data_IF_483893059982
#
_entry.id   IF_483893059982
#
_cell.length_a   1.000
_cell.length_b   1.000
_cell.length_c   1.000
_cell.angle_alpha   90.00
_cell.angle_beta   90.00
_cell.angle_gamma   90.00
#
_symmetry.space_group_name_H-M   'P 1'
#
loop_
_entity.id
_entity.type
_entity.pdbx_description
1 polymer ?
#
# COMPACT_ATOMS: atom_id res chain seq x y z
N UNK A 1 -0.47 25.39 12.62
CA UNK A 1 -0.13 25.02 11.13
C UNK A 1 0.59 23.44 11.57
N UNK A 2 -0.52 22.22 11.62
CA UNK A 2 -0.13 20.71 12.10
C UNK A 2 0.61 20.36 10.47
N UNK A 3 1.43 19.32 10.63
CA UNK A 3 2.32 19.05 9.43
C UNK A 3 1.45 17.89 8.49
N UNK A 4 1.65 18.26 7.65
CA UNK A 4 1.29 17.02 6.64
C UNK A 4 1.64 16.03 6.87
N UNK A 5 1.07 14.30 7.37
CA UNK A 5 2.02 13.05 7.47
C UNK A 5 2.13 12.80 5.87
N UNK A 6 2.99 12.35 5.75
CA UNK A 6 3.10 11.90 4.21
C UNK A 6 3.59 10.49 4.57
N UNK A 7 3.00 9.41 4.60
CA UNK A 7 3.28 8.13 4.49
C UNK A 7 3.57 7.49 2.90
N UNK A 8 4.30 6.84 3.03
CA UNK A 8 5.08 6.35 1.93
C UNK A 8 4.84 4.90 1.85
N UNK A 9 3.98 4.15 0.96
CA UNK A 9 3.82 2.92 1.53
C UNK A 9 4.81 2.39 0.08
N UNK A 10 5.30 1.75 0.57
CA UNK A 10 6.49 1.18 -1.11
C UNK A 10 5.51 -0.43 -0.76
N UNK A 11 4.83 -1.10 -2.31
CA UNK A 11 4.07 -2.30 -2.32
C UNK A 11 5.26 -2.82 -3.51
N UNK A 12 5.55 -4.31 -2.95
CA UNK A 12 6.16 -5.07 -4.01
C UNK A 12 4.73 -6.33 -4.40
N UNK A 13 4.78 -6.36 -5.78
CA UNK A 13 3.97 -7.08 -6.38
C UNK A 13 5.25 -8.57 -7.01
N UNK A 14 4.57 -9.59 -6.53
CA UNK A 14 5.37 -10.73 -6.70
C UNK A 14 3.97 -11.19 -8.02
N UNK A 15 4.63 -11.87 -8.95
CA UNK A 15 3.98 -12.73 -10.25
C UNK A 15 2.97 -13.93 -9.42
N UNK A 16 1.79 -13.78 -9.17
CA UNK A 16 0.85 -15.02 -9.61
C UNK A 16 0.10 -14.90 -10.64
N UNK A 17 0.02 -16.39 -11.44
CA UNK A 17 -0.54 -16.90 -12.12
C UNK A 17 -1.33 -16.06 -13.52
N UNK A 18 -1.05 -15.80 -14.40
CA UNK A 18 -1.63 -15.04 -14.99
C UNK A 18 -3.44 -15.00 -15.60
N UNK A 19 -4.47 -15.43 -15.03
CA UNK A 19 -5.02 -15.97 -15.14
C UNK A 19 -6.91 -15.48 -14.23
N UNK A 20 -6.44 -14.84 -12.95
CA UNK A 20 -7.06 -13.97 -11.88
C UNK A 20 -7.18 -12.69 -12.18
N UNK A 21 -5.87 -12.04 -12.49
CA UNK A 21 -6.02 -10.61 -12.53
C UNK A 21 -7.08 -9.51 -13.34
N UNK A 22 -7.22 -9.82 -14.38
CA UNK A 22 -8.15 -9.20 -15.23
C UNK A 22 -9.62 -9.26 -15.36
N UNK A 23 -9.58 -9.93 -13.88
CA UNK A 23 -11.43 -9.81 -13.43
C UNK A 23 -11.24 -9.46 -11.94
N UNK A 24 -9.99 -9.17 -11.22
CA UNK A 24 -10.59 -8.65 -9.88
C UNK A 24 -11.10 -6.82 -9.74
N UNK A 25 -11.74 -6.69 -9.26
CA UNK A 25 -12.84 -5.66 -8.93
C UNK A 25 -12.96 -4.75 -7.68
N UNK A 26 -12.05 -5.88 -6.86
CA UNK A 26 -12.67 -5.83 -5.39
C UNK A 26 -11.65 -6.22 -4.39
N UNK A 27 -10.44 -5.34 -3.70
CA UNK A 27 -10.18 -6.17 -2.42
C UNK A 27 -10.26 -5.63 -1.17
N UNK A 28 -10.84 -6.78 -0.32
CA UNK A 28 -10.52 -6.00 1.24
C UNK A 28 -9.37 -6.89 1.87
N UNK A 29 -8.35 -6.27 2.91
CA UNK A 29 -7.97 -6.99 3.72
C UNK A 29 -8.06 -6.25 5.38
N UNK A 30 -7.58 -7.48 5.99
CA UNK A 30 -7.32 -7.59 7.51
C UNK A 30 -6.12 -7.79 8.37
N UNK A 31 -5.67 -7.24 9.28
CA UNK A 31 -4.58 -7.44 10.13
C UNK A 31 -5.14 -7.45 11.83
N UNK A 32 -4.26 -8.07 12.55
CA UNK A 32 -4.46 -8.29 14.08
C UNK A 32 -3.06 -7.66 14.49
N UNK A 33 -3.31 -6.77 15.10
CA UNK A 33 -1.54 -5.95 15.68
C UNK A 33 -1.76 -7.14 17.09
N UNK A 34 -2.19 -8.27 17.05
CA UNK A 34 -1.75 -8.91 17.84
C UNK A 34 -1.04 -10.14 17.51
N UNK A 35 -1.00 -10.09 15.97
CA UNK A 35 0.17 -10.72 15.11
C UNK A 35 0.95 -10.09 14.82
N UNK A 36 1.37 -8.68 15.09
CA UNK A 36 2.82 -8.20 14.66
C UNK A 36 3.62 -8.40 15.64
N UNK A 37 4.75 -8.49 15.07
CA UNK A 37 6.44 -8.99 15.81
C UNK A 37 6.86 -7.50 15.53
N UNK A 38 8.19 -7.63 16.28
CA UNK A 38 8.88 -6.05 16.20
C UNK A 38 10.57 -6.71 16.37
N UNK A 39 10.55 -8.22 15.46
CA UNK A 39 12.03 -8.15 15.22
C UNK A 39 12.33 -8.61 14.46
N UNK A 40 13.28 -8.23 13.94
CA UNK A 40 13.46 -8.91 12.30
C UNK A 40 13.52 -10.54 12.05
N UNK A 41 14.30 -11.27 13.19
CA UNK A 41 14.16 -12.58 13.48
C UNK A 41 12.79 -12.73 13.21
N UNK A 42 11.69 -12.29 13.85
CA UNK A 42 10.21 -13.07 13.83
C UNK A 42 9.26 -12.52 12.25
N UNK A 43 10.34 -11.62 12.06
CA UNK A 43 10.00 -11.14 10.41
C UNK A 43 10.07 -11.99 9.37
N UNK A 44 11.22 -12.40 9.92
CA UNK A 44 11.70 -13.80 8.85
C UNK A 44 11.06 -15.15 8.53
N UNK A 45 10.62 -15.37 10.03
CA UNK A 45 9.99 -16.52 10.37
C UNK A 45 8.45 -16.26 9.21
N UNK A 46 7.77 -15.26 9.81
CA UNK A 46 6.66 -14.90 9.25
C UNK A 46 6.78 -15.19 7.80
N UNK A 47 7.42 -14.46 7.74
CA UNK A 47 7.50 -14.49 5.66
C UNK A 47 7.48 -15.93 5.39
N UNK A 48 8.43 -17.01 5.95
CA UNK A 48 8.79 -18.25 5.42
C UNK A 48 7.17 -19.05 5.42
N UNK A 49 6.36 -18.44 6.64
CA UNK A 49 5.29 -19.11 6.53
C UNK A 49 4.28 -18.54 5.77
N UNK A 50 4.33 -17.53 5.89
CA UNK A 50 3.05 -16.77 4.78
C UNK A 50 3.35 -15.80 3.85
N UNK A 51 4.71 -15.70 3.33
CA UNK A 51 4.47 -14.26 2.63
C UNK A 51 5.62 -15.42 1.67
N UNK A 52 5.28 -14.20 0.44
CA UNK A 52 6.22 -14.69 -0.91
C UNK A 52 7.40 -14.21 -0.30
N UNK A 53 8.68 -14.88 -0.76
CA UNK A 53 9.59 -14.96 -0.58
C UNK A 53 10.42 -13.39 -0.75
N UNK A 54 10.01 -12.71 -0.70
CA UNK A 54 10.92 -10.96 -0.82
C UNK A 54 12.29 -11.52 0.10
N UNK A 55 13.35 -10.51 -0.36
CA UNK A 55 14.67 -9.88 0.63
C UNK A 55 14.11 -8.83 0.87
N UNK A 56 13.67 -8.26 1.88
CA UNK A 56 13.67 -7.45 2.77
C UNK A 56 15.06 -7.21 3.69
N UNK A 57 15.53 -6.00 3.55
CA UNK A 57 16.52 -5.89 4.78
C UNK A 57 16.01 -5.44 6.06
N UNK A 58 17.24 -5.44 6.86
CA UNK A 58 16.98 -5.04 8.44
C UNK A 58 17.05 -3.49 8.46
N UNK A 59 17.92 -2.95 7.59
CA UNK A 59 18.43 -1.43 7.40
C UNK A 59 18.40 -1.12 6.15
N UNK A 60 17.94 -0.35 5.53
CA UNK A 60 18.41 0.51 4.61
C UNK A 60 19.37 1.35 4.63
N UNK A 61 20.27 1.61 3.41
CA UNK A 61 21.75 2.40 3.06
C UNK A 61 21.17 3.97 3.72
N UNK A 62 19.80 4.32 3.68
CA UNK A 62 19.48 5.73 3.41
C UNK A 62 19.35 5.62 5.32
N UNK A 63 19.52 5.04 6.43
CA UNK A 63 18.83 5.00 7.48
C UNK A 63 17.99 4.48 8.14
N UNK A 64 16.96 4.41 7.63
CA UNK A 64 15.64 3.39 7.61
C UNK A 64 15.63 1.76 8.35
N UNK A 65 15.64 1.90 9.51
CA UNK A 65 15.83 0.52 10.07
C UNK A 65 13.99 -0.12 10.54
N UNK A 66 14.06 -1.44 10.47
CA UNK A 66 12.95 -2.25 10.76
C UNK A 66 12.51 -2.05 12.21
N UNK A 67 10.90 -1.90 12.02
CA UNK A 67 10.54 -1.53 13.40
C UNK A 67 9.27 -2.61 13.57
N UNK A 68 8.55 -3.18 12.58
CA UNK A 68 7.16 -3.90 13.08
C UNK A 68 7.22 -5.11 11.76
N UNK A 69 6.62 -6.26 11.83
CA UNK A 69 5.94 -6.66 10.48
C UNK A 69 4.25 -7.38 10.89
N UNK A 70 3.69 -7.26 10.57
CA UNK A 70 2.22 -7.39 10.81
C UNK A 70 1.86 -8.24 9.51
N UNK A 71 1.23 -9.55 9.49
CA UNK A 71 0.23 -10.61 8.44
C UNK A 71 -0.93 -9.43 8.29
N UNK A 72 -0.98 -9.28 7.00
CA UNK A 72 -2.19 -9.19 6.24
C UNK A 72 -2.71 -9.61 5.48
N UNK A 73 -4.18 -10.50 5.85
CA UNK A 73 -5.24 -11.22 4.91
C UNK A 73 -6.13 -10.21 4.23
N UNK A 74 -5.68 -11.36 2.94
CA UNK A 74 -6.87 -10.05 1.60
C UNK A 74 -7.53 -11.27 1.39
N UNK A 75 -9.14 -11.00 0.68
CA UNK A 75 -9.56 -11.72 -0.39
C UNK A 75 -9.82 -10.73 -1.52
N UNK A 76 -9.81 -11.14 -2.98
CA UNK A 76 -10.15 -10.51 -3.85
C UNK A 76 -11.61 -11.17 -3.90
N UNK A 77 -12.31 -10.05 -5.33
CA UNK A 77 -13.61 -10.16 -5.91
C UNK A 77 -13.31 -9.67 -7.06
N UNK A 78 -14.36 -10.49 -7.91
CA UNK A 78 -14.85 -9.83 -9.33
C UNK A 78 -15.93 -8.82 -8.87
N UNK A 79 -16.77 -7.93 -10.19
CA UNK A 79 -16.95 -6.75 -10.06
C UNK A 79 -18.86 -7.53 -9.38
N UNK A 80 -19.07 -8.61 -10.01
CA UNK A 80 -20.28 -8.59 -8.82
C UNK A 80 -20.17 -9.47 -7.97
N UNK A 81 -18.93 -9.48 -7.01
CA UNK A 81 -18.71 -9.59 -5.50
C UNK A 81 -18.56 -11.17 -5.47
N UNK A 82 -18.38 -11.54 -6.16
CA UNK A 82 -17.92 -13.23 -5.95
C UNK A 82 -16.52 -12.95 -6.10
N UNK A 83 -16.28 -14.01 -5.06
CA UNK A 83 -14.77 -14.29 -4.35
C UNK A 83 -13.71 -15.04 -5.28
N UNK A 84 -12.83 -14.17 -5.51
CA UNK A 84 -12.12 -14.84 -6.61
C UNK A 84 -10.74 -15.37 -6.09
N UNK A 85 -10.17 -15.28 -5.08
CA UNK A 85 -8.90 -15.47 -3.77
C UNK A 85 -9.04 -15.22 -2.77
N UNK A 86 -7.97 -15.50 -2.24
CA UNK A 86 -7.51 -14.94 -0.72
C UNK A 86 -6.33 -15.34 -0.76
N UNK A 87 -5.25 -14.31 0.15
CA UNK A 87 -4.10 -15.09 0.70
C UNK A 87 -3.81 -14.23 1.85
N UNK A 88 -2.73 -14.11 1.84
CA UNK A 88 -2.08 -13.42 3.33
C UNK A 88 -0.87 -12.39 2.43
N UNK A 89 -0.12 -11.54 3.26
CA UNK A 89 1.15 -10.51 2.73
C UNK A 89 1.51 -10.30 3.80
N UNK A 90 3.06 -9.86 3.79
CA UNK A 90 3.26 -9.12 5.28
C UNK A 90 2.96 -6.99 5.18
N UNK A 91 3.12 -6.63 5.46
CA UNK A 91 3.51 -5.06 5.83
C UNK A 91 4.50 -4.89 7.05
N UNK A 92 5.35 -4.52 6.09
CA UNK A 92 6.95 -4.55 7.08
C UNK A 92 7.19 -2.74 7.05
N UNK A 93 7.17 -2.57 8.71
CA UNK A 93 7.16 -1.03 8.99
C UNK A 93 8.90 -0.76 9.10
N UNK A 94 9.46 0.08 8.58
CA UNK A 94 10.43 0.64 8.84
C UNK A 94 10.71 2.35 8.83
N UNK A 95 11.32 2.39 10.24
CA UNK A 95 11.33 3.78 11.10
C UNK A 95 12.33 4.73 10.98
N UNK A 96 12.68 5.75 10.78
CA UNK A 96 14.00 6.73 11.11
C UNK A 96 13.30 7.95 12.22
N UNK A 97 14.43 7.95 13.00
CA UNK A 97 14.02 9.29 13.57
C UNK A 97 14.01 10.56 12.79
N UNK A 98 12.77 11.37 13.15
CA UNK A 98 12.46 12.49 12.36
C UNK A 98 12.04 12.17 11.47
N UNK A 99 11.17 11.30 10.88
CA UNK A 99 10.82 11.00 9.60
C UNK A 99 9.60 9.78 9.91
N UNK A 100 8.82 10.57 8.78
CA UNK A 100 7.62 9.57 8.82
C UNK A 100 7.73 7.62 8.70
N UNK A 101 7.48 6.99 9.26
CA UNK A 101 7.61 5.63 9.03
C UNK A 101 7.33 5.20 7.28
N UNK A 102 7.81 4.50 6.76
CA UNK A 102 7.73 3.80 5.42
C UNK A 102 7.53 2.09 5.49
N UNK A 103 6.74 1.58 4.72
CA UNK A 103 5.83 0.08 4.89
C UNK A 103 6.10 -0.32 3.19
N UNK A 104 6.71 -1.51 3.59
CA UNK A 104 6.93 -2.32 2.50
C UNK A 104 5.99 -3.65 2.86
N UNK A 105 5.22 -3.72 1.52
CA UNK A 105 4.21 -4.72 1.32
C UNK A 105 4.92 -5.37 0.11
N UNK A 106 4.82 -6.93 0.09
CA UNK A 106 4.71 -8.07 -1.18
C UNK A 106 3.16 -8.49 -1.55
N UNK A 107 2.77 -8.24 -2.34
CA UNK A 107 1.36 -8.63 -2.63
C UNK A 107 1.64 -8.93 -4.33
N UNK A 108 0.49 -9.93 -4.43
CA UNK A 108 -0.01 -10.85 -5.40
C UNK A 108 -0.39 -9.16 -6.70
N UNK A 109 -0.14 -8.95 -7.39
CA UNK A 109 -0.23 -7.99 -8.20
C UNK A 109 -1.44 -8.03 -8.48
N UNK A 110 -2.40 -6.61 -8.00
CA UNK A 110 -3.55 -6.00 -8.69
C UNK A 110 -3.63 -5.05 -9.05
N UNK A 111 -3.41 -4.70 -10.19
CA UNK A 111 -3.05 -3.63 -11.67
C UNK A 111 -4.42 -2.48 -10.89
N UNK A 112 -3.95 -1.45 -9.88
CA UNK A 112 -4.60 -0.87 -9.29
C UNK A 112 -4.90 0.42 -10.01
N UNK A 113 -5.69 0.09 -10.85
CA UNK A 113 -6.68 0.95 -11.79
C UNK A 113 -6.45 2.44 -11.93
N UNK A 114 -5.19 3.31 -11.35
CA UNK A 114 -4.94 4.64 -11.14
C UNK A 114 -3.29 4.30 -11.94
N UNK A 115 -3.60 5.66 -13.21
CA UNK A 115 -1.64 5.85 -14.16
C UNK A 115 -1.22 6.30 -12.60
N UNK A 116 0.22 5.83 -12.68
CA UNK A 116 1.36 6.31 -12.06
C UNK A 116 1.27 8.07 -12.47
N UNK A 117 1.85 8.62 -11.46
CA UNK A 117 2.04 10.01 -11.22
C UNK A 117 3.80 10.13 -12.27
N UNK A 118 4.54 9.32 -12.20
CA UNK A 118 5.84 9.00 -12.83
C UNK A 118 6.13 7.53 -12.88
N UNK A 119 6.82 7.62 -13.53
CA UNK A 119 7.68 6.30 -14.00
C UNK A 119 9.24 6.42 -13.62
N UNK A 120 10.27 6.05 -13.94
CA UNK A 120 11.06 5.27 -13.80
C UNK A 120 12.36 4.56 -14.00
N UNK A 121 13.49 3.93 -14.64
CA UNK A 121 13.60 2.85 -15.07
C UNK A 121 14.96 2.91 -14.67
N UNK A 122 14.89 1.63 -13.89
CA UNK A 122 16.26 1.84 -13.42
C UNK A 122 17.42 1.03 -14.15
N UNK A 123 18.78 1.32 -13.45
CA UNK A 123 20.10 0.38 -14.48
C UNK A 123 19.73 -1.05 -14.69
N UNK A 124 19.16 -1.91 -14.21
CA UNK A 124 19.11 -3.05 -14.10
C UNK A 124 17.45 -3.55 -15.66
N UNK A 125 17.13 -2.22 -15.24
CA UNK A 125 16.01 -2.26 -16.53
C UNK A 125 14.21 -3.18 -15.89
N UNK A 126 14.66 -2.70 -14.11
CA UNK A 126 13.19 -2.39 -13.33
C UNK A 126 12.71 -1.14 -13.61
N UNK A 127 11.15 -1.17 -13.93
CA UNK A 127 10.29 0.07 -13.57
C UNK A 127 9.89 0.56 -12.81
N UNK A 128 10.19 1.38 -12.09
CA UNK A 128 9.56 2.06 -10.77
C UNK A 128 8.39 2.75 -11.29
N UNK A 129 7.06 2.63 -10.34
CA UNK A 129 5.95 3.49 -11.07
C UNK A 129 5.37 3.90 -9.41
N UNK A 130 5.54 5.42 -9.58
CA UNK A 130 5.55 6.57 -8.92
C UNK A 130 4.16 6.59 -8.75
N UNK A 131 2.90 6.83 -7.09
CA UNK A 131 1.72 7.28 -7.31
C UNK A 131 2.06 8.23 -6.20
N UNK A 132 0.90 9.35 -6.35
CA UNK A 132 0.61 10.32 -5.51
C UNK A 132 -0.39 10.76 -4.90
N UNK A 133 -1.20 10.46 -4.44
CA UNK A 133 -2.41 10.45 -4.00
C UNK A 133 -2.75 11.53 -2.60
N UNK A 134 -4.05 12.30 -3.02
CA UNK A 134 -5.00 13.41 -2.26
C UNK A 134 -5.68 12.54 -1.42
N UNK A 135 -5.21 12.50 -0.19
CA UNK A 135 -6.85 12.09 0.42
C UNK A 135 -7.35 12.63 1.80
N UNK A 136 -8.63 13.55 1.81
CA UNK A 136 -9.39 14.13 2.11
C UNK A 136 -10.45 13.22 2.91
N UNK A 137 -10.18 13.26 4.29
CA UNK A 137 -11.34 13.48 5.44
C UNK A 137 -12.09 14.25 5.58
N UNK A 138 -13.32 14.21 5.97
CA UNK A 138 -14.81 15.33 6.08
C UNK A 138 -15.79 14.46 6.79
N UNK A 139 -16.31 15.16 7.42
CA UNK A 139 -17.95 14.95 8.07
C UNK A 139 -18.79 14.34 7.45
N UNK A 140 -19.67 13.54 8.14
CA UNK A 140 -20.40 13.21 7.46
C UNK A 140 -21.42 13.44 6.94
N UNK A 141 -21.69 15.04 7.13
CA UNK A 141 -22.68 15.85 6.28
C UNK A 141 -21.95 16.81 5.75
N UNK A 142 -20.85 16.71 5.36
CA UNK A 142 -19.75 16.92 4.38
C UNK A 142 -20.81 16.72 2.58
N UNK A 143 -20.57 18.08 1.82
CA UNK A 143 -21.12 18.33 0.26
C UNK A 143 -20.57 17.75 -0.56
N UNK A 144 -20.02 17.03 -0.94
CA UNK A 144 -19.19 17.16 -2.18
C UNK A 144 -18.87 18.46 -2.97
N UNK A 145 -18.19 19.28 -3.08
CA UNK A 145 -17.47 20.19 -4.44
C UNK A 145 -17.45 19.70 -5.36
N UNK A 146 -17.32 20.35 -6.57
CA UNK A 146 -17.50 20.91 -7.66
C UNK A 146 -15.75 20.22 -8.28
N UNK A 147 -14.77 20.91 -6.76
CA UNK A 147 -13.07 20.74 -7.40
C UNK A 147 -12.98 19.07 -7.01
N UNK A 148 -13.54 18.57 -5.99
CA UNK A 148 -14.08 17.26 -5.20
C UNK A 148 -14.16 16.27 -6.59
N UNK A 149 -15.27 16.66 -7.06
CA UNK A 149 -15.24 15.76 -8.09
C UNK A 149 -14.65 15.77 -9.42
N UNK A 150 -13.77 16.69 -9.90
CA UNK A 150 -12.88 16.98 -10.48
C UNK A 150 -11.29 16.32 -10.23
N UNK A 151 -11.50 16.85 -8.84
CA UNK A 151 -9.95 15.61 -8.22
C UNK A 151 -10.24 14.05 -8.30
N UNK A 152 -11.45 13.68 -7.85
CA UNK A 152 -11.81 12.08 -8.23
C UNK A 152 -11.50 11.65 -9.38
N UNK A 153 -12.46 12.57 -10.06
CA UNK A 153 -12.23 12.32 -11.72
C UNK A 153 -10.63 12.51 -12.61
N UNK A 154 -9.94 12.60 -12.08
CA UNK A 154 -8.23 12.86 -12.29
C UNK A 154 -7.45 11.57 -11.68
N UNK A 155 -8.76 10.85 -10.70
CA UNK A 155 -7.81 9.49 -10.22
C UNK A 155 -6.66 9.20 -9.18
N UNK A 156 -6.26 10.55 -8.72
CA UNK A 156 -5.57 10.62 -7.46
C UNK A 156 -5.66 11.22 -6.20
N UNK A 157 -7.24 11.58 -6.34
CA UNK A 157 -7.48 11.86 -4.67
C UNK A 157 -8.80 10.81 -4.63
N UNK A 158 -8.80 10.35 -2.48
CA UNK A 158 -9.73 9.87 -2.39
C UNK A 158 -10.45 10.82 -1.21
N UNK A 159 -11.62 10.77 -1.00
CA UNK A 159 -12.39 10.91 -0.24
C UNK A 159 -13.61 10.38 0.58
N UNK A 160 -12.93 10.52 2.04
CA UNK A 160 -13.45 9.51 2.70
C UNK A 160 -14.43 10.27 4.05
N UNK A 161 -15.31 9.62 4.40
CA UNK A 161 -16.65 10.14 5.18
C UNK A 161 -16.56 9.89 7.06
N UNK A 162 -16.54 10.22 7.77
CA UNK A 162 -16.44 9.83 9.03
C UNK A 162 -15.26 10.40 10.07
N UNK A 163 -14.59 11.87 9.45
CA UNK A 163 -13.46 12.47 10.36
C UNK A 163 -14.55 13.58 11.37
N UNK A 164 -14.39 14.41 12.56
CA UNK A 164 -14.45 15.38 13.28
C UNK A 164 -14.98 16.95 12.00
N UNK A 165 -13.05 17.03 11.50
CA UNK A 165 -13.46 17.89 10.61
C UNK A 165 -12.33 17.41 9.63
N UNK A 166 -12.31 18.70 8.40
CA UNK A 166 -11.50 18.18 7.29
C UNK A 166 -10.53 18.36 7.57
N UNK A 167 -10.08 16.81 7.02
CA UNK A 167 -8.33 16.69 7.15
C UNK A 167 -8.11 16.54 5.54
N UNK A 168 -6.57 16.75 5.11
CA UNK A 168 -5.86 16.64 3.82
C UNK A 168 -4.78 15.69 4.40
N UNK A 169 -3.97 14.96 3.85
CA UNK A 169 -2.92 14.20 3.67
C UNK A 169 -2.75 13.36 2.70
N UNK A 170 -1.24 13.59 2.45
CA UNK A 170 -0.53 12.99 0.95
C UNK A 170 0.63 11.47 1.50
N UNK A 171 -0.67 10.56 0.61
CA UNK A 171 0.23 9.39 0.37
C UNK A 171 0.84 9.27 -0.93
N UNK A 172 2.38 8.74 -0.61
CA UNK A 172 3.04 8.13 -1.81
C UNK A 172 3.42 6.52 -1.61
N UNK A 173 3.08 5.94 -2.97
CA UNK A 173 3.47 5.05 -3.47
C UNK A 173 4.50 4.78 -4.25
N UNK A 174 4.96 3.86 -3.81
CA UNK A 174 6.42 3.08 -5.61
C UNK A 174 6.02 1.93 -5.52
N UNK A 175 5.72 1.01 -6.64
CA UNK A 175 5.20 -0.03 -7.17
C UNK A 175 6.61 -0.58 -8.49
N UNK A 176 6.95 -1.92 -7.91
CA UNK A 176 7.78 -2.38 -9.20
C UNK A 176 7.43 -4.13 -9.49
N UNK A 177 7.40 -5.03 -10.52
CA UNK A 177 7.01 -5.95 -10.75
C UNK A 177 8.72 -6.59 -9.75
N UNK A 178 8.23 -7.60 -9.51
CA UNK A 178 9.51 -8.55 -9.38
C UNK A 178 9.01 -10.14 -9.99
N UNK A 179 9.96 -10.32 -11.06
CA UNK A 179 10.33 -11.58 -11.74
C UNK A 179 10.45 -12.89 -10.57
#
# INVERSE_FOLDING_TARGET
KKAVIAVAAICVFGSMTAFAIGNIAGVTSHSDRRDEVHTYEQALKLQEEHGPKVNFPEQFSNGYTFESAVPVNYETSDKDGNKLGKGIHLDITYGKEGMEPITFSAEVGLDGGSAPTDVKTCGDGTELRFYKTVNKFVPANYELTEEDKKAQEAGNFDLAYGSDEIEITTSCMVEWDMD
#
